data_IF_392998988600
#
_entry.id   IF_392998988600
#
_cell.length_a   1.000
_cell.length_b   1.000
_cell.length_c   1.000
_cell.angle_alpha   90.00
_cell.angle_beta   90.00
_cell.angle_gamma   90.00
#
_symmetry.space_group_name_H-M   'P 1'
#
loop_
_entity.id
_entity.type
_entity.pdbx_description
1 polymer ?
#
# COMPACT_ATOMS: atom_id res chain seq x y z
N UNK A 1 -2.29 4.85 -15.01
CA UNK A 1 -2.28 3.14 -14.46
C UNK A 1 -1.30 3.09 -15.05
N UNK A 2 -0.20 3.05 -13.95
CA UNK A 2 1.06 1.83 -14.17
C UNK A 2 0.50 0.51 -14.36
N UNK A 3 0.71 -0.28 -15.36
CA UNK A 3 0.39 -1.43 -15.83
C UNK A 3 0.24 -2.75 -14.70
N UNK A 4 -0.65 -3.37 -14.04
CA UNK A 4 -0.23 -4.04 -13.26
C UNK A 4 0.58 -5.45 -13.74
N UNK A 5 2.07 -5.26 -13.06
CA UNK A 5 2.68 -6.64 -13.26
C UNK A 5 2.02 -7.87 -12.89
N UNK A 6 2.02 -8.91 -14.30
CA UNK A 6 1.91 -10.29 -13.95
C UNK A 6 2.37 -10.86 -13.09
N UNK A 7 2.52 -11.13 -11.70
CA UNK A 7 3.62 -12.23 -10.97
C UNK A 7 3.06 -12.93 -11.10
N UNK A 8 4.08 -14.05 -10.89
CA UNK A 8 3.76 -15.86 -10.28
C UNK A 8 3.10 -15.86 -9.64
N UNK A 9 2.61 -17.16 -9.72
CA UNK A 9 2.04 -17.35 -8.18
C UNK A 9 3.27 -18.30 -7.05
N UNK A 10 4.76 -18.13 -7.56
CA UNK A 10 5.65 -18.65 -7.01
C UNK A 10 6.15 -17.36 -6.24
N UNK A 11 6.14 -15.97 -7.31
CA UNK A 11 6.22 -14.69 -6.65
C UNK A 11 5.38 -14.18 -5.88
N UNK A 12 3.93 -14.45 -5.71
CA UNK A 12 2.92 -14.31 -4.81
C UNK A 12 3.00 -14.61 -3.49
N UNK A 13 3.64 -15.72 -3.39
CA UNK A 13 4.22 -16.89 -2.05
C UNK A 13 4.82 -15.64 -1.81
N UNK A 14 5.85 -15.62 -2.21
CA UNK A 14 7.26 -15.04 -1.70
C UNK A 14 6.72 -13.43 -0.75
N UNK A 15 6.04 -12.72 -1.58
CA UNK A 15 5.12 -11.17 -1.35
C UNK A 15 4.12 -11.70 -0.34
N UNK A 16 3.37 -12.52 0.04
CA UNK A 16 2.54 -13.04 1.49
C UNK A 16 3.55 -13.33 2.32
N UNK A 17 4.99 -13.84 2.54
CA UNK A 17 5.72 -14.33 3.38
C UNK A 17 6.25 -13.21 4.10
N UNK A 18 6.93 -12.33 2.82
CA UNK A 18 7.30 -10.99 3.43
C UNK A 18 6.25 -10.33 3.89
N UNK A 19 4.56 -9.84 3.56
CA UNK A 19 4.00 -9.46 4.30
C UNK A 19 3.66 -10.01 5.74
N UNK A 20 4.00 -11.38 6.05
CA UNK A 20 3.30 -12.06 7.15
C UNK A 20 4.52 -11.96 8.28
N UNK A 21 5.63 -11.19 7.80
CA UNK A 21 6.83 -11.41 8.71
C UNK A 21 6.59 -9.56 8.94
N UNK A 22 5.89 -8.47 8.24
CA UNK A 22 5.69 -7.57 8.46
C UNK A 22 4.56 -7.17 9.20
N UNK A 23 3.33 -8.31 9.39
CA UNK A 23 2.37 -8.44 10.13
C UNK A 23 3.28 -9.33 11.62
N UNK A 24 3.93 -9.50 11.76
CA UNK A 24 4.44 -10.15 13.31
C UNK A 24 5.26 -8.83 13.75
N UNK A 25 5.75 -8.02 13.31
CA UNK A 25 6.73 -6.43 13.88
C UNK A 25 7.78 -6.78 13.44
N UNK A 26 8.12 -8.16 12.54
CA UNK A 26 9.61 -8.34 11.95
C UNK A 26 10.51 -6.71 11.24
N UNK A 27 11.85 -6.68 11.72
CA UNK A 27 12.57 -5.93 10.82
C UNK A 27 12.68 -5.86 10.10
N UNK A 28 12.38 -5.60 8.24
CA UNK A 28 12.35 -6.48 7.09
C UNK A 28 14.10 -5.82 7.01
N UNK A 29 14.88 -4.93 8.23
CA UNK A 29 16.32 -4.78 7.08
C UNK A 29 17.21 -5.66 7.74
N UNK A 30 16.70 -6.52 8.85
CA UNK A 30 17.70 -7.38 9.42
C UNK A 30 16.92 -8.95 9.12
N UNK A 31 15.98 -8.93 8.66
CA UNK A 31 15.20 -10.38 7.83
C UNK A 31 16.00 -10.65 7.00
N UNK A 32 16.32 -12.35 7.30
CA UNK A 32 16.95 -13.13 6.42
C UNK A 32 16.66 -13.53 5.10
N UNK A 33 17.38 -13.88 4.16
CA UNK A 33 16.05 -14.48 2.81
C UNK A 33 15.35 -16.15 3.30
N UNK A 34 16.70 -16.67 3.88
CA UNK A 34 16.09 -18.01 4.59
C UNK A 34 14.77 -17.64 5.05
N UNK A 35 14.63 -16.72 6.49
CA UNK A 35 13.23 -16.49 7.01
C UNK A 35 11.87 -16.11 6.17
N UNK A 36 12.36 -15.45 4.92
CA UNK A 36 11.63 -15.13 3.72
C UNK A 36 11.17 -16.35 2.95
N UNK A 37 11.84 -17.22 2.78
CA UNK A 37 12.06 -18.66 2.16
C UNK A 37 10.91 -19.37 2.85
N UNK A 38 11.44 -19.73 4.32
CA UNK A 38 10.53 -20.41 4.94
C UNK A 38 9.15 -19.79 5.00
N UNK A 39 8.30 -18.69 5.59
CA UNK A 39 7.09 -18.23 5.19
C UNK A 39 6.43 -18.28 4.30
N UNK A 40 7.07 -18.29 2.74
CA UNK A 40 7.02 -18.65 1.77
C UNK A 40 6.49 -19.75 1.22
N UNK A 41 6.90 -21.17 1.93
CA UNK A 41 6.74 -22.71 2.25
C UNK A 41 7.92 -23.06 0.91
N UNK A 42 8.63 -22.16 0.93
CA UNK A 42 9.96 -22.49 -0.14
C UNK A 42 11.41 -22.69 -0.25
N UNK A 43 12.17 -23.33 -0.71
CA UNK A 43 13.57 -22.84 -0.47
C UNK A 43 14.19 -22.00 -0.93
N UNK A 44 15.29 -21.66 0.00
CA UNK A 44 16.40 -19.97 -0.77
C UNK A 44 16.97 -20.19 -2.31
N UNK A 45 16.55 -21.55 -2.67
CA UNK A 45 17.28 -21.56 -4.01
C UNK A 45 16.42 -20.73 -4.74
N UNK A 46 14.80 -20.91 -4.73
CA UNK A 46 14.21 -20.58 -5.66
C UNK A 46 13.47 -19.17 -5.47
N UNK A 47 13.71 -18.58 -4.59
CA UNK A 47 13.60 -17.12 -4.50
C UNK A 47 14.72 -16.92 -5.28
N UNK A 48 16.19 -17.19 -5.55
CA UNK A 48 17.14 -15.97 -6.26
C UNK A 48 16.68 -17.10 -7.97
N UNK A 49 15.68 -17.99 -7.82
CA UNK A 49 15.24 -17.98 -9.45
C UNK A 49 14.15 -17.45 -9.76
N UNK A 50 13.30 -16.35 -9.20
CA UNK A 50 12.76 -14.84 -9.26
C UNK A 50 13.32 -13.80 -9.02
N UNK A 51 13.88 -12.94 -7.86
CA UNK A 51 14.42 -11.92 -7.71
C UNK A 51 16.08 -12.36 -7.38
N UNK A 52 16.57 -10.92 -8.12
CA UNK A 52 18.59 -10.66 -7.77
C UNK A 52 18.58 -10.92 -6.56
N UNK A 53 18.16 -10.25 -5.76
CA UNK A 53 19.00 -10.17 -4.20
C UNK A 53 17.22 -10.08 -3.40
N UNK A 54 17.65 -9.61 -1.82
CA UNK A 54 16.96 -9.88 -0.74
C UNK A 54 16.28 -8.30 -1.42
N UNK A 55 16.91 -7.28 -1.37
CA UNK A 55 16.52 -5.28 -1.95
C UNK A 55 15.22 -5.66 -2.62
N UNK A 56 15.61 -6.73 -3.70
CA UNK A 56 14.62 -6.60 -5.23
C UNK A 56 13.10 -7.58 -4.82
N UNK A 57 13.23 -8.39 -3.82
CA UNK A 57 11.97 -9.26 -3.21
C UNK A 57 11.00 -8.41 -2.38
N UNK A 58 12.21 -7.47 -1.40
CA UNK A 58 11.71 -6.51 -0.37
C UNK A 58 10.81 -5.33 -1.47
N UNK A 59 11.20 -4.96 -2.00
CA UNK A 59 10.98 -3.52 -3.22
C UNK A 59 9.44 -4.37 -4.02
N UNK A 60 9.79 -5.26 -4.90
CA UNK A 60 8.54 -5.70 -5.51
C UNK A 60 7.48 -6.16 -4.29
N UNK A 61 7.65 -7.04 -3.14
CA UNK A 61 6.80 -7.15 -2.22
C UNK A 61 5.79 -6.29 -1.94
N UNK A 62 6.74 -4.86 -1.56
CA UNK A 62 6.12 -3.73 -1.17
C UNK A 62 5.08 -2.94 -2.43
N UNK A 63 5.66 -2.55 -3.27
CA UNK A 63 5.14 -2.52 -4.52
C UNK A 63 3.45 -3.22 -4.85
N UNK A 64 3.68 -4.19 -4.34
CA UNK A 64 2.61 -5.27 -4.71
C UNK A 64 1.40 -5.00 -3.57
N UNK A 65 2.17 -4.92 -2.72
CA UNK A 65 1.18 -4.84 -1.28
C UNK A 65 0.98 -3.41 -1.19
N UNK A 66 0.97 -2.40 -1.63
CA UNK A 66 0.31 -0.98 -2.05
C UNK A 66 -0.59 -1.68 -2.99
N UNK A 67 -0.23 -1.32 -4.15
CA UNK A 67 -1.05 -1.71 -5.30
C UNK A 67 -2.47 -2.49 -5.36
N UNK A 68 -2.19 -3.52 -4.69
CA UNK A 68 -3.28 -4.38 -3.83
C UNK A 68 -4.20 -3.43 -3.11
N UNK A 69 -3.68 -2.84 -2.22
CA UNK A 69 -4.42 -1.67 -1.22
C UNK A 69 -5.32 -0.50 -2.20
N UNK A 70 -4.54 -0.22 -3.07
CA UNK A 70 -5.06 1.20 -3.61
C UNK A 70 -6.19 0.75 -4.58
N UNK A 71 -5.89 -0.76 -5.27
CA UNK A 71 -7.01 -1.30 -6.01
C UNK A 71 -8.60 -1.78 -5.32
N UNK A 72 -8.29 -2.19 -3.99
CA UNK A 72 -9.66 -2.45 -3.37
C UNK A 72 -9.93 -0.98 -3.02
N UNK A 73 -9.17 0.07 -2.52
CA UNK A 73 -9.77 1.06 -2.22
C UNK A 73 -10.22 1.95 -3.32
N UNK A 74 -10.64 1.39 -4.57
CA UNK A 74 -10.88 2.26 -5.89
C UNK A 74 -11.40 1.77 -6.20
N UNK A 75 -11.85 0.39 -5.96
CA UNK A 75 -12.88 -0.08 -6.38
C UNK A 75 -14.33 -0.15 -5.75
N UNK A 76 -14.02 0.20 -4.07
CA UNK A 76 -14.92 0.18 -3.02
C UNK A 76 -15.59 2.01 -3.31
N UNK A 77 -14.48 2.77 -3.59
CA UNK A 77 -14.85 4.17 -4.16
C UNK A 77 -15.51 4.14 -5.43
N UNK A 78 -15.26 3.66 -6.45
CA UNK A 78 -16.16 3.55 -7.75
C UNK A 78 -17.67 2.87 -7.47
N UNK A 79 -17.47 2.22 -6.48
CA UNK A 79 -18.83 1.39 -5.82
C UNK A 79 -19.23 1.88 -5.01
N UNK A 80 -18.98 3.18 -4.26
CA UNK A 80 -19.83 4.13 -3.34
C UNK A 80 -20.78 5.43 -4.15
N UNK A 81 -21.97 5.23 -3.48
CA UNK A 81 -23.21 6.38 -4.22
C UNK A 81 -23.04 7.63 -3.33
N UNK A 82 -22.34 8.63 -3.66
CA UNK A 82 -22.07 9.72 -3.34
C UNK A 82 -21.27 10.09 -1.98
N UNK A 83 -21.21 11.56 -1.36
CA UNK A 83 -20.29 11.48 -0.05
C UNK A 83 -20.15 11.13 0.39
N UNK A 84 -21.11 11.02 1.62
CA UNK A 84 -21.33 9.89 2.72
C UNK A 84 -20.73 8.22 2.48
N UNK A 85 -20.88 7.83 1.78
CA UNK A 85 -20.59 6.45 0.94
C UNK A 85 -19.29 6.50 0.43
N UNK A 86 -18.42 7.33 -0.03
CA UNK A 86 -17.19 7.94 -0.47
C UNK A 86 -16.11 7.91 1.29
N UNK A 87 -17.01 8.64 2.02
CA UNK A 87 -16.21 9.28 3.15
C UNK A 87 -16.11 8.03 4.12
N UNK A 88 -17.22 7.19 3.97
CA UNK A 88 -17.12 5.68 4.90
C UNK A 88 -16.08 5.15 4.37
N UNK A 89 -16.15 4.73 3.46
CA UNK A 89 -14.93 3.68 2.44
C UNK A 89 -13.78 4.32 3.26
N UNK A 90 -13.42 5.40 3.06
CA UNK A 90 -11.94 5.83 3.69
C UNK A 90 -11.66 6.23 5.45
N UNK A 91 -13.08 6.52 5.85
CA UNK A 91 -12.68 6.31 7.31
C UNK A 91 -12.76 4.39 7.70
N UNK A 92 -13.25 3.82 7.25
CA UNK A 92 -13.04 2.05 7.19
C UNK A 92 -11.34 1.66 6.96
N UNK A 93 -11.24 2.44 5.54
CA UNK A 93 -9.33 2.12 5.26
C UNK A 93 -8.65 2.43 6.41
N UNK A 94 -8.79 3.45 7.00
CA UNK A 94 -7.69 4.27 8.11
C UNK A 94 -8.34 3.48 9.18
N UNK A 95 -9.36 3.55 9.43
CA UNK A 95 -9.87 2.48 11.21
C UNK A 95 -8.73 0.97 10.65
N UNK A 96 -8.95 0.29 9.79
CA UNK A 96 -8.11 -0.81 9.41
C UNK A 96 -6.74 -0.41 9.14
N UNK A 97 -6.21 0.02 9.36
CA UNK A 97 -4.95 0.68 9.21
C UNK A 97 -4.22 0.73 10.20
N UNK A 98 -4.71 1.50 11.26
CA UNK A 98 -4.76 1.92 12.66
C UNK A 98 -5.10 1.01 13.65
N UNK A 99 -5.76 0.34 13.67
CA UNK A 99 -6.31 -1.36 14.40
C UNK A 99 -5.14 -2.31 14.09
N UNK A 100 -5.66 -2.99 12.90
CA UNK A 100 -5.19 -4.16 12.17
C UNK A 100 -3.60 -4.49 11.44
N UNK A 101 -3.24 -3.11 10.68
CA UNK A 101 -2.10 -3.45 10.02
C UNK A 101 -1.13 -2.21 9.89
N UNK A 102 -0.87 -1.26 11.51
CA UNK A 102 -0.48 -0.69 11.91
C UNK A 102 1.32 -1.11 11.90
N UNK A 103 1.29 -2.45 12.21
CA UNK A 103 2.93 -2.75 12.52
C UNK A 103 3.34 -3.24 11.33
N UNK A 104 2.77 -3.25 9.93
CA UNK A 104 3.06 -4.02 8.93
C UNK A 104 3.72 -2.86 8.32
N UNK A 105 2.88 -1.64 8.63
CA UNK A 105 3.30 -0.05 7.71
C UNK A 105 4.16 0.52 8.41
N UNK A 106 4.62 0.21 9.65
CA UNK A 106 5.42 0.20 10.62
C UNK A 106 7.23 -0.09 9.98
N UNK A 107 7.32 -1.55 9.61
CA UNK A 107 7.62 -2.27 9.32
C UNK A 107 8.22 -1.93 7.87
N UNK A 108 7.25 -1.71 7.20
CA UNK A 108 7.55 -1.32 5.69
C UNK A 108 7.90 -0.13 5.76
N UNK A 109 7.59 0.98 5.89
CA UNK A 109 7.73 2.36 6.17
C UNK A 109 9.28 2.80 6.90
N UNK A 110 9.33 1.68 8.04
CA UNK A 110 11.41 1.84 8.28
C UNK A 110 12.42 1.32 7.42
N UNK A 111 11.90 0.42 6.50
CA UNK A 111 12.38 -0.32 5.57
C UNK A 111 12.60 0.81 4.48
N UNK A 112 11.44 1.28 3.88
CA UNK A 112 11.81 2.31 3.30
C UNK A 112 12.28 3.39 3.09
N UNK A 113 12.05 4.31 4.25
CA UNK A 113 12.81 5.11 4.98
C UNK A 113 14.53 5.20 4.99
N UNK A 114 15.14 3.62 4.56
CA UNK A 114 16.68 3.70 4.89
C UNK A 114 17.25 2.74 3.23
N UNK A 115 15.90 2.72 2.01
CA UNK A 115 16.26 2.95 0.96
C UNK A 115 16.53 4.15 0.17
N UNK A 116 17.74 3.73 -1.26
CA UNK A 116 17.49 4.76 -2.19
C UNK A 116 16.50 5.06 -2.53
N UNK A 117 16.29 6.66 -2.71
CA UNK A 117 15.46 7.28 -3.59
C UNK A 117 14.65 6.73 -4.88
N UNK A 118 15.88 6.24 -5.66
CA UNK A 118 15.05 5.51 -7.05
C UNK A 118 14.87 4.83 -6.67
N UNK A 119 14.60 3.54 -5.62
CA UNK A 119 14.19 2.59 -4.96
C UNK A 119 12.72 2.77 -4.88
N UNK A 120 12.22 3.73 -4.75
CA UNK A 120 11.41 4.29 -3.58
C UNK A 120 9.88 5.15 -4.84
N UNK A 121 10.21 5.40 -5.61
CA UNK A 121 9.76 5.98 -6.79
C UNK A 121 8.26 5.31 -6.40
N UNK A 122 7.84 4.52 -6.48
CA UNK A 122 6.64 3.68 -6.59
C UNK A 122 5.65 3.96 -5.17
N UNK A 123 6.79 4.38 -3.88
CA UNK A 123 5.97 5.25 -2.87
C UNK A 123 5.39 6.59 -3.29
N UNK A 124 5.89 7.18 -4.00
CA UNK A 124 5.78 8.58 -4.04
C UNK A 124 4.22 8.63 -4.89
N UNK A 125 4.75 7.39 -5.98
CA UNK A 125 3.49 7.49 -7.14
C UNK A 125 2.04 7.21 -6.06
N UNK A 126 2.10 5.73 -5.28
CA UNK A 126 1.11 5.44 -4.66
C UNK A 126 0.40 6.54 -4.04
N UNK A 127 1.41 7.80 -3.17
CA UNK A 127 0.86 8.83 -2.09
C UNK A 127 -0.05 9.27 -3.18
N UNK A 128 0.05 10.39 -4.20
CA UNK A 128 -0.34 10.69 -4.70
C UNK A 128 -1.58 9.66 -5.67
N UNK A 129 -1.49 8.71 -6.01
CA UNK A 129 -3.15 7.90 -6.15
C UNK A 129 -3.72 7.80 -5.27
N UNK A 130 -3.56 7.87 -3.55
CA UNK A 130 -4.22 8.51 -2.40
C UNK A 130 -4.62 9.48 -2.42
N UNK A 131 -4.02 10.68 -2.41
CA UNK A 131 -4.86 11.77 -2.62
C UNK A 131 -5.30 12.02 -3.94
N UNK A 132 -5.83 11.16 -5.09
CA UNK A 132 -6.68 11.55 -5.75
C UNK A 132 -7.77 10.82 -5.42
N UNK A 133 -8.49 9.82 -4.45
CA UNK A 133 -9.33 9.48 -3.64
C UNK A 133 -9.63 10.60 -2.73
N UNK A 134 -8.88 11.13 -2.33
CA UNK A 134 -9.23 12.02 -1.43
C UNK A 134 -10.30 13.51 -1.80
N UNK A 135 -8.88 13.76 -3.22
CA UNK A 135 -9.96 14.81 -4.15
C UNK A 135 -11.15 15.11 -4.36
N UNK A 136 -11.40 13.49 -4.59
CA UNK A 136 -12.46 12.53 -5.55
C UNK A 136 -13.67 12.62 -3.97
N UNK A 137 -13.59 13.07 -2.99
CA UNK A 137 -14.33 12.68 -2.13
C UNK A 137 -14.98 14.26 -1.83
N UNK A 138 -13.37 14.93 -2.12
CA UNK A 138 -13.59 16.41 -1.93
C UNK A 138 -14.85 17.11 -2.81
N UNK A 139 -14.34 16.83 -4.13
CA UNK A 139 -15.05 17.43 -5.32
C UNK A 139 -16.97 16.84 -4.90
N UNK A 140 -16.97 15.51 -5.14
CA UNK A 140 -18.34 14.96 -4.60
C UNK A 140 -19.06 15.82 -3.41
N UNK A 141 -17.99 15.82 -2.09
CA UNK A 141 -18.54 16.63 -1.03
C UNK A 141 -19.31 17.94 -1.24
N UNK A 142 -18.57 19.14 -2.41
CA UNK A 142 -18.82 20.51 -2.65
C UNK A 142 -19.75 20.06 -3.91
N UNK A 143 -19.95 18.67 -4.80
CA UNK A 143 -21.35 18.95 -5.46
C UNK A 143 -22.93 18.66 -4.76
N UNK A 144 -22.26 18.19 -3.74
CA UNK A 144 -23.81 18.06 -2.64
C UNK A 144 -23.90 18.88 -1.52
N UNK A 145 -22.66 19.97 -1.46
CA UNK A 145 -23.55 20.93 -0.41
C UNK A 145 -22.83 20.75 0.97
N UNK A 146 -21.81 19.46 0.66
CA UNK A 146 -21.32 18.70 2.57
C UNK A 146 -20.06 19.60 2.64
N UNK A 147 -19.52 20.12 1.65
CA UNK A 147 -17.55 20.42 1.95
C UNK A 147 -18.21 21.78 1.25
N UNK A 148 -17.53 22.76 2.08
CA UNK A 148 -17.15 23.97 1.98
C UNK A 148 -16.62 23.91 0.51
N UNK A 149 -17.22 24.88 -0.39
CA UNK A 149 -16.23 25.27 -1.71
C UNK A 149 -15.56 26.40 -1.77
N UNK A 150 -15.44 27.07 -0.64
CA UNK A 150 -14.32 27.86 -0.28
C UNK A 150 -12.77 26.98 0.50
N UNK A 151 -13.02 25.93 1.04
CA UNK A 151 -11.54 24.80 1.13
C UNK A 151 -11.24 24.90 0.10
N UNK A 152 -9.78 24.95 0.55
CA UNK A 152 -8.87 24.38 -1.04
C UNK A 152 -8.62 23.19 -1.20
N UNK A 153 -8.91 22.53 -2.14
CA UNK A 153 -8.26 21.08 -2.40
C UNK A 153 -6.99 20.36 -1.36
N UNK A 154 -6.30 21.40 -1.71
CA UNK A 154 -5.39 21.11 -0.32
C UNK A 154 -5.48 21.06 0.85
N UNK A 155 -5.96 21.78 1.66
CA UNK A 155 -6.72 21.91 2.79
C UNK A 155 -7.32 20.36 2.73
N UNK A 156 -8.60 19.98 1.98
CA UNK A 156 -9.26 19.14 2.07
C UNK A 156 -8.40 18.08 2.55
N UNK A 157 -7.47 17.61 1.33
CA UNK A 157 -6.43 16.68 1.46
C UNK A 157 -5.56 16.44 2.47
N UNK A 158 -4.88 17.33 3.18
CA UNK A 158 -4.46 17.30 4.44
C UNK A 158 -5.04 16.84 6.00
N UNK A 159 -6.55 17.40 5.61
CA UNK A 159 -7.48 16.99 6.80
C UNK A 159 -7.61 15.09 6.93
N UNK A 160 -7.55 14.86 5.70
CA UNK A 160 -7.37 13.17 5.54
C UNK A 160 -6.33 12.40 5.13
N UNK A 161 -5.10 12.94 5.60
CA UNK A 161 -3.76 12.43 5.56
C UNK A 161 -3.49 12.13 7.23
#
# INVERSE_FOLDING_TARGET
MEMQRDYSPQQLAIFEGVYALARQGRDLNTVRVQEIADAAGMGKGSLYEHFKSKEDILNEAGRWCMNRELEQIHTQMEQADGYDAMLTVCLRYLREVMTCRMETYSALGRYYQMTAPEQRQWVVQSKEQMKEHFRQIAEQGRREGQVDPALSEEVCCDILI
#
